data_IF_007381424357
#
_entry.id   IF_007381424357
#
_cell.length_a   1.000
_cell.length_b   1.000
_cell.length_c   1.000
_cell.angle_alpha   90.00
_cell.angle_beta   90.00
_cell.angle_gamma   90.00
#
_symmetry.space_group_name_H-M   'P 1'
#
loop_
_entity.id
_entity.type
_entity.pdbx_description
1 polymer ?
#
# COMPACT_ATOMS: atom_id res chain seq x y z
N UNK A 1 -6.38 12.81 -29.22
CA UNK A 1 -5.55 11.96 -28.58
C UNK A 1 -5.21 12.43 -27.70
N UNK A 2 -5.33 14.19 -27.00
CA UNK A 2 -5.04 14.98 -25.58
C UNK A 2 -6.26 14.25 -24.60
N UNK A 3 -7.76 14.21 -25.01
CA UNK A 3 -8.74 13.54 -23.99
C UNK A 3 -8.12 12.02 -23.34
N UNK A 4 -7.55 11.61 -24.46
CA UNK A 4 -7.01 10.07 -24.10
C UNK A 4 -6.33 9.95 -23.18
N UNK A 5 -4.78 11.02 -23.50
CA UNK A 5 -3.36 11.02 -22.30
C UNK A 5 -4.12 11.51 -20.99
N UNK A 6 -5.12 12.46 -20.98
CA UNK A 6 -5.23 13.01 -19.71
C UNK A 6 -6.26 12.15 -18.87
N UNK A 7 -7.23 11.32 -19.62
CA UNK A 7 -7.87 10.52 -18.96
C UNK A 7 -7.04 9.01 -18.46
N UNK A 8 -6.14 8.72 -19.21
CA UNK A 8 -4.76 7.84 -18.80
C UNK A 8 -4.03 8.41 -17.45
N UNK A 9 -3.53 9.88 -17.73
CA UNK A 9 -2.75 10.06 -16.98
C UNK A 9 -3.86 10.45 -15.49
N UNK A 10 -5.02 10.50 -15.04
CA UNK A 10 -6.01 10.93 -13.81
C UNK A 10 -5.80 9.49 -13.42
N UNK A 11 -6.17 8.21 -14.77
CA UNK A 11 -5.84 6.79 -14.15
C UNK A 11 -4.85 6.45 -12.61
N UNK A 12 -3.42 6.71 -13.37
CA UNK A 12 -2.50 7.01 -13.05
C UNK A 12 -2.17 7.46 -11.65
N UNK A 13 -2.74 8.90 -11.62
CA UNK A 13 -2.68 9.23 -10.75
C UNK A 13 -3.55 9.02 -9.46
N UNK A 14 -4.47 8.27 -9.69
CA UNK A 14 -5.56 8.06 -9.28
C UNK A 14 -4.80 7.12 -8.28
N UNK A 15 -4.45 6.13 -9.01
CA UNK A 15 -3.77 5.12 -8.97
C UNK A 15 -2.74 5.09 -7.78
N UNK A 16 -1.64 5.60 -8.12
CA UNK A 16 -0.64 6.21 -7.51
C UNK A 16 -0.82 6.81 -5.84
N UNK A 17 -2.19 7.64 -5.94
CA UNK A 17 -2.72 8.38 -4.63
C UNK A 17 -2.98 7.37 -3.56
N UNK A 18 -3.51 6.91 -4.28
CA UNK A 18 -4.46 5.43 -3.55
C UNK A 18 -3.31 4.76 -2.46
N UNK A 19 -2.04 3.94 -3.11
CA UNK A 19 -1.16 3.82 -2.79
C UNK A 19 -0.23 4.83 -1.53
N UNK A 20 0.15 5.84 -2.51
CA UNK A 20 0.98 6.49 -1.32
C UNK A 20 -0.04 7.07 -0.38
N UNK A 21 -1.38 7.46 0.00
CA UNK A 21 -1.65 7.70 1.36
C UNK A 21 -1.76 5.85 2.36
N UNK A 22 -2.19 4.94 1.55
CA UNK A 22 -1.76 3.29 2.50
C UNK A 22 -0.69 3.27 2.73
N UNK A 23 0.56 3.49 1.86
CA UNK A 23 2.03 3.70 2.34
C UNK A 23 2.57 4.66 3.58
N UNK A 24 1.54 5.90 3.57
CA UNK A 24 2.31 6.84 4.86
C UNK A 24 1.26 6.74 6.08
N UNK A 25 -0.07 5.72 6.10
CA UNK A 25 -0.72 4.81 6.96
C UNK A 25 -0.06 3.90 7.58
N UNK A 26 0.39 3.43 6.85
CA UNK A 26 1.79 2.02 6.89
C UNK A 26 2.69 2.77 8.07
N UNK A 27 3.45 3.76 7.16
CA UNK A 27 4.70 4.45 8.03
C UNK A 27 4.25 5.33 9.45
N UNK A 28 2.96 5.60 9.51
CA UNK A 28 2.09 6.40 10.68
C UNK A 28 2.00 4.85 11.90
N UNK A 29 1.47 3.93 11.35
CA UNK A 29 1.33 3.09 12.40
C UNK A 29 2.58 2.18 12.72
N UNK A 30 3.70 2.09 11.48
CA UNK A 30 5.23 1.74 12.44
C UNK A 30 5.78 2.41 13.24
N UNK A 31 5.80 3.72 12.82
CA UNK A 31 6.73 4.92 13.56
C UNK A 31 5.42 5.37 15.12
N UNK A 32 4.60 4.94 14.85
CA UNK A 32 3.56 5.55 16.31
C UNK A 32 3.94 4.68 17.26
N UNK A 33 4.16 2.84 16.81
CA UNK A 33 4.56 1.93 17.72
C UNK A 33 6.02 1.59 18.57
N UNK A 34 6.54 2.77 18.08
CA UNK A 34 8.38 2.96 18.81
C UNK A 34 8.46 2.69 20.54
N UNK A 35 6.78 2.89 21.16
CA UNK A 35 7.10 2.24 22.26
C UNK A 35 6.59 1.10 22.37
N UNK A 36 6.31 -0.17 21.47
CA UNK A 36 5.72 -1.40 22.00
C UNK A 36 7.27 -2.45 21.48
N UNK A 37 7.12 -3.28 22.44
CA UNK A 37 8.03 -4.48 21.99
C UNK A 37 7.75 -5.29 20.69
N UNK A 38 6.68 -5.01 19.79
CA UNK A 38 6.66 -5.22 18.38
C UNK A 38 5.99 -4.55 17.89
N UNK A 39 6.91 -4.53 16.88
CA UNK A 39 6.88 -3.52 15.47
C UNK A 39 5.43 -4.54 15.03
N UNK A 40 4.43 -3.37 14.10
CA UNK A 40 3.06 -3.90 13.71
C UNK A 40 3.35 -4.14 12.31
N UNK A 41 4.76 -4.24 11.62
CA UNK A 41 5.08 -4.82 10.03
C UNK A 41 6.58 -5.29 10.27
N UNK A 42 6.80 -6.31 9.76
CA UNK A 42 8.14 -7.08 10.15
C UNK A 42 9.15 -7.03 8.84
N UNK A 43 10.25 -6.69 8.88
CA UNK A 43 10.74 -6.24 7.93
C UNK A 43 12.10 -7.61 7.93
N UNK A 44 12.38 -8.07 7.04
CA UNK A 44 13.08 -9.28 7.25
C UNK A 44 14.68 -8.95 7.04
N UNK A 45 14.85 -8.00 5.79
CA UNK A 45 16.69 -7.70 6.12
C UNK A 45 16.70 -6.05 6.60
N UNK A 46 16.08 -5.54 6.87
CA UNK A 46 16.38 -4.28 7.21
C UNK A 46 15.58 -3.32 9.30
N UNK A 47 16.27 -2.84 9.36
CA UNK A 47 16.04 -2.54 11.03
C UNK A 47 15.22 -1.11 10.72
N UNK A 48 15.73 -0.39 10.77
CA UNK A 48 15.27 0.86 10.09
C UNK A 48 14.60 0.97 8.74
N UNK A 49 13.51 0.85 8.17
CA UNK A 49 12.86 0.72 7.21
C UNK A 49 12.64 2.46 6.66
N UNK A 50 12.73 2.77 5.51
CA UNK A 50 12.24 3.69 5.10
C UNK A 50 11.10 3.94 4.36
N UNK A 51 10.74 5.28 3.22
CA UNK A 51 9.26 5.52 3.17
C UNK A 51 9.25 4.79 1.79
N UNK A 52 10.02 4.54 1.06
CA UNK A 52 10.15 3.47 -0.16
C UNK A 52 10.07 2.11 0.42
N UNK A 53 10.65 1.26 1.23
CA UNK A 53 9.92 -0.02 1.70
C UNK A 53 8.34 0.19 1.92
N UNK A 54 7.90 1.34 2.73
CA UNK A 54 6.53 1.15 2.76
C UNK A 54 5.68 1.40 1.57
N UNK A 55 6.52 2.00 0.55
CA UNK A 55 5.51 2.35 -0.48
C UNK A 55 5.79 0.98 -1.52
N UNK A 56 6.41 0.47 -1.39
CA UNK A 56 6.95 -0.93 -2.35
C UNK A 56 5.81 -2.41 -1.01
N UNK A 57 5.73 -1.44 -0.31
CA UNK A 57 4.96 -2.88 0.46
C UNK A 57 3.15 -2.23 -0.02
N UNK A 58 2.79 -0.87 0.22
CA UNK A 58 1.67 -0.23 -0.47
C UNK A 58 0.88 -0.99 -1.88
N UNK A 59 2.44 -0.94 -2.52
CA UNK A 59 2.12 -1.16 -4.23
C UNK A 59 2.16 -2.80 -4.18
N UNK A 60 2.89 -3.23 -3.88
CA UNK A 60 2.72 -4.99 -3.73
C UNK A 60 1.38 -5.96 -3.62
N UNK A 61 0.63 -4.99 -2.04
CA UNK A 61 -0.70 -5.22 -1.97
C UNK A 61 -1.68 -4.90 -3.33
N UNK A 62 -1.26 -3.87 -3.69
CA UNK A 62 -2.39 -2.81 -4.35
C UNK A 62 -2.41 -3.80 -5.86
N UNK A 63 -0.84 -3.73 -6.42
CA UNK A 63 -0.53 -4.41 -7.97
C UNK A 63 -0.65 -5.93 -8.29
N UNK A 64 -0.60 -6.87 -6.90
CA UNK A 64 -0.68 -8.05 -6.99
C UNK A 64 -1.61 -9.41 -6.07
N UNK A 65 -2.12 -8.28 -5.14
CA UNK A 65 -2.90 -9.13 -3.90
C UNK A 65 -1.95 -9.87 -2.98
N UNK A 66 -0.96 -9.92 -3.05
CA UNK A 66 0.43 -10.96 -2.43
C UNK A 66 1.23 -10.06 -1.70
N UNK A 67 1.20 -10.50 -0.20
CA UNK A 67 2.09 -10.00 0.23
C UNK A 67 3.77 -10.30 -0.20
N UNK A 68 4.49 -9.32 0.20
CA UNK A 68 5.99 -9.07 -0.18
C UNK A 68 6.16 -9.32 0.97
N UNK A 69 7.73 -9.91 0.89
CA UNK A 69 8.57 -10.04 1.68
C UNK A 69 8.61 -9.58 3.28
N UNK A 70 7.80 -8.61 3.26
CA UNK A 70 6.99 -7.99 4.52
C UNK A 70 5.89 -8.19 4.84
N UNK A 71 5.83 -8.67 6.06
CA UNK A 71 4.51 -9.11 6.75
C UNK A 71 3.78 -8.21 7.61
N UNK A 72 2.69 -8.77 8.11
CA UNK A 72 1.47 -8.11 8.88
C UNK A 72 1.96 -8.82 10.60
N UNK A 73 2.64 -8.13 11.88
CA UNK A 73 2.39 -8.21 12.68
C UNK A 73 0.98 -7.61 13.60
N UNK A 74 0.81 -6.94 13.13
CA UNK A 74 -0.23 -6.09 14.37
C UNK A 74 -1.38 -6.79 13.76
N UNK A 75 -2.55 -7.37 14.24
CA UNK A 75 -4.23 -7.19 13.88
C UNK A 75 -4.93 -6.34 13.00
N UNK A 76 -4.69 -5.04 13.61
CA UNK A 76 -5.17 -3.80 13.61
C UNK A 76 -4.62 -3.35 12.12
N UNK A 77 -2.98 -3.38 11.74
CA UNK A 77 -2.76 -3.09 10.42
C UNK A 77 -3.26 -4.13 8.95
N UNK A 78 -3.19 -5.05 9.90
CA UNK A 78 -3.73 -6.32 9.13
C UNK A 78 -5.34 -6.56 8.22
N UNK A 79 -6.26 -5.68 8.94
CA UNK A 79 -7.50 -5.52 8.86
C UNK A 79 -7.23 -4.30 7.61
N UNK A 80 -6.16 -2.99 8.09
CA UNK A 80 -6.04 -1.91 7.03
C UNK A 80 -5.76 -2.61 5.91
N UNK A 81 -4.87 -4.04 5.80
CA UNK A 81 -3.75 -4.38 4.84
C UNK A 81 -5.37 -4.88 3.45
N UNK A 82 -6.18 -5.92 4.36
CA UNK A 82 -7.38 -6.01 3.85
C UNK A 82 -8.28 -5.16 2.75
N UNK A 83 -8.28 -3.82 4.18
CA UNK A 83 -9.34 -3.31 3.36
C UNK A 83 -8.59 -2.39 1.83
N UNK A 84 -7.42 -2.17 2.08
CA UNK A 84 -6.14 -1.76 1.00
C UNK A 84 -6.29 -2.47 -0.34
N UNK A 85 -6.41 -4.01 0.01
CA UNK A 85 -6.72 -4.85 -1.33
C UNK A 85 -7.80 -5.07 -1.97
N UNK A 86 -8.36 -5.10 -1.40
CA UNK A 86 -10.14 -5.20 -1.59
C UNK A 86 -10.44 -4.00 -2.59
N UNK A 87 -9.55 -2.43 -1.77
CA UNK A 87 -9.98 -1.38 -2.83
C UNK A 87 -9.15 -1.05 -4.20
N UNK A 88 -7.96 -2.25 -3.80
CA UNK A 88 -7.31 -2.17 -5.05
C UNK A 88 -7.72 -3.05 -6.38
N UNK A 89 -8.37 -4.35 -5.52
CA UNK A 89 -9.11 -5.02 -6.80
C UNK A 89 -10.29 -3.85 -7.15
N UNK A 90 -11.17 -3.50 -6.42
CA UNK A 90 -12.13 -2.90 -7.45
C UNK A 90 -11.52 -1.57 -8.13
N UNK A 91 -10.58 -1.16 -8.06
CA UNK A 91 -9.73 0.07 -8.83
C UNK A 91 -9.46 -0.81 -9.80
N UNK A 92 -8.68 -1.61 -9.75
CA UNK A 92 -8.42 -2.89 -11.34
C UNK A 92 -9.07 -3.52 -11.85
N UNK A 93 -9.98 -3.47 -11.12
CA UNK A 93 -11.45 -4.12 -12.05
C UNK A 93 -12.15 -3.21 -12.68
N UNK A 94 -12.42 -2.00 -12.09
CA UNK A 94 -13.32 -0.77 -12.74
C UNK A 94 -12.19 -0.44 -13.81
N UNK A 95 -10.99 -0.32 -14.17
CA UNK A 95 -10.04 0.34 -14.63
C UNK A 95 -10.05 -1.15 -16.04
N UNK A 96 -9.94 -2.04 -15.85
CA UNK A 96 -9.86 -3.60 -17.01
C UNK A 96 -11.00 -4.01 -17.89
N UNK A 97 -12.28 -3.62 -16.67
CA UNK A 97 -13.79 -4.11 -17.34
C UNK A 97 -14.30 -3.13 -18.41
N UNK A 98 -13.61 -1.68 -18.26
CA UNK A 98 -13.55 -0.66 -18.99
C UNK A 98 -13.19 -0.15 -20.37
#
# INVERSE_FOLDING_TARGET
MFHLAVTFGTLVMAWLFIHTLFALYYAHGYYDANNNEHYPLDFPYENIPDYWDLMYFSLGIGASGQASDICFTSRKLRRIGMFHGVLSLFFNTAVLAW
#
